data_IF_339086536096
#
_entry.id   IF_339086536096
#
_cell.length_a   1.000
_cell.length_b   1.000
_cell.length_c   1.000
_cell.angle_alpha   90.00
_cell.angle_beta   90.00
_cell.angle_gamma   90.00
#
_symmetry.space_group_name_H-M   'P 1'
#
loop_
_entity.id
_entity.type
_entity.pdbx_description
1 polymer ?
#
# COMPACT_ATOMS: atom_id res chain seq x y z
N UNK A 1 7.64 22.35 21.72
CA UNK A 1 7.40 20.76 22.24
C UNK A 1 6.60 19.73 21.04
N UNK A 2 7.11 19.24 20.31
CA UNK A 2 6.41 18.23 19.46
C UNK A 2 5.27 17.95 19.99
N UNK A 3 3.75 18.01 19.68
CA UNK A 3 3.05 16.99 20.17
C UNK A 3 3.50 15.51 19.77
N UNK A 4 2.80 14.49 20.81
CA UNK A 4 3.52 13.08 20.78
C UNK A 4 2.37 12.21 20.02
N UNK A 5 2.88 11.81 18.88
CA UNK A 5 2.29 11.36 17.60
C UNK A 5 2.12 9.91 17.36
N UNK A 6 1.52 8.96 17.12
CA UNK A 6 1.16 7.50 16.78
C UNK A 6 1.48 7.40 15.46
N UNK A 7 0.94 8.24 14.75
CA UNK A 7 0.60 7.97 13.30
C UNK A 7 1.33 9.36 12.88
N UNK A 8 2.20 9.93 11.86
CA UNK A 8 2.19 10.87 11.37
C UNK A 8 2.32 10.52 9.74
N UNK A 9 1.73 11.25 9.00
CA UNK A 9 1.46 11.55 7.13
C UNK A 9 2.08 12.70 6.69
N UNK A 10 2.52 12.96 6.40
CA UNK A 10 3.29 14.46 5.54
C UNK A 10 3.41 14.37 4.24
N UNK A 11 2.59 15.11 3.63
CA UNK A 11 2.96 15.45 2.01
C UNK A 11 2.77 14.63 1.46
N UNK A 12 1.42 13.40 1.68
CA UNK A 12 2.00 12.26 1.20
C UNK A 12 1.23 12.08 0.30
N UNK A 13 1.54 10.98 -1.14
CA UNK A 13 1.06 11.56 -2.47
C UNK A 13 0.78 9.73 -2.90
N UNK A 14 -0.25 9.37 -3.68
CA UNK A 14 0.02 8.04 -4.61
C UNK A 14 -0.66 8.41 -5.95
N UNK A 15 0.26 7.98 -6.60
CA UNK A 15 0.16 7.80 -8.36
C UNK A 15 -0.30 6.02 -8.42
N UNK A 16 -1.26 6.04 -9.54
CA UNK A 16 -1.49 4.89 -10.07
C UNK A 16 -1.56 4.53 -11.84
N UNK A 17 -0.71 3.58 -12.43
CA UNK A 17 -0.74 3.70 -13.49
C UNK A 17 -1.99 3.00 -14.12
N UNK A 18 -2.58 3.56 -14.97
CA UNK A 18 -3.82 3.32 -15.62
C UNK A 18 -3.82 2.24 -16.69
N UNK A 19 -3.07 1.27 -16.86
CA UNK A 19 -2.60 -0.02 -17.72
C UNK A 19 -4.11 -0.41 -18.22
N UNK A 20 -4.77 -0.75 -19.31
CA UNK A 20 -5.91 -1.46 -19.62
C UNK A 20 -6.00 -2.61 -19.54
N UNK A 21 -5.05 -3.35 -19.77
CA UNK A 21 -4.50 -4.91 -19.56
C UNK A 21 -3.27 -5.17 -19.71
N UNK A 22 -3.08 -6.08 -19.27
CA UNK A 22 -1.67 -6.62 -18.62
C UNK A 22 -0.99 -6.57 -19.94
N UNK A 23 -1.55 -6.96 -20.81
CA UNK A 23 -0.59 -7.22 -22.47
C UNK A 23 -0.21 -5.81 -22.60
N UNK A 24 -0.64 -4.69 -22.55
CA UNK A 24 -0.37 -3.40 -22.46
C UNK A 24 0.62 -3.03 -21.66
N UNK A 25 0.62 -3.68 -20.38
CA UNK A 25 1.75 -3.27 -19.01
C UNK A 25 3.22 -3.89 -19.57
N UNK A 26 2.79 -5.26 -20.01
CA UNK A 26 4.27 -6.16 -20.91
C UNK A 26 4.56 -5.51 -22.31
N UNK A 27 3.59 -4.68 -22.87
CA UNK A 27 4.20 -3.83 -24.35
C UNK A 27 4.55 -2.70 -24.08
N UNK A 28 4.48 -2.64 -22.91
CA UNK A 28 5.03 -0.74 -22.52
C UNK A 28 6.48 -0.94 -21.95
N UNK A 29 6.60 -2.46 -21.05
CA UNK A 29 7.91 -2.69 -20.54
C UNK A 29 9.05 -3.16 -21.78
N UNK A 30 8.54 -3.70 -22.62
CA UNK A 30 9.34 -3.85 -23.96
C UNK A 30 9.47 -2.81 -25.01
N UNK A 31 8.42 -1.93 -25.35
CA UNK A 31 8.54 -0.63 -25.89
C UNK A 31 9.72 0.21 -25.64
N UNK A 32 10.40 0.00 -26.68
CA UNK A 32 11.69 1.25 -26.90
C UNK A 32 11.33 2.84 -26.99
N UNK A 33 10.19 2.99 -26.94
CA UNK A 33 9.33 3.77 -27.34
C UNK A 33 8.86 4.68 -26.04
N UNK A 34 9.01 6.04 -25.66
CA UNK A 34 8.43 7.05 -24.18
C UNK A 34 7.08 7.21 -24.28
N UNK A 35 6.09 6.20 -24.85
CA UNK A 35 4.85 6.84 -24.55
C UNK A 35 4.48 6.93 -23.13
N UNK A 36 3.85 8.10 -22.54
CA UNK A 36 3.36 8.32 -21.64
C UNK A 36 2.53 7.46 -21.18
N UNK A 37 2.45 6.61 -20.04
CA UNK A 37 1.30 5.62 -19.43
C UNK A 37 0.44 6.73 -18.72
N UNK A 38 -0.76 6.60 -18.88
CA UNK A 38 -2.08 7.14 -18.47
C UNK A 38 -1.59 7.06 -16.81
N UNK A 39 -1.67 8.01 -16.57
CA UNK A 39 -1.68 7.63 -14.91
C UNK A 39 -2.57 8.40 -13.81
N UNK A 40 -3.02 8.07 -12.73
CA UNK A 40 -3.68 8.91 -11.42
C UNK A 40 -3.61 9.11 -9.87
N UNK A 41 -3.53 10.22 -10.06
CA UNK A 41 -3.07 10.83 -8.64
C UNK A 41 -4.43 9.75 -7.55
N UNK A 42 -4.55 9.23 -6.89
CA UNK A 42 -5.16 8.98 -5.83
C UNK A 42 -5.14 10.16 -4.20
N UNK A 43 -3.97 10.14 -3.77
CA UNK A 43 -3.35 10.63 -3.20
C UNK A 43 -2.53 12.37 -3.63
N UNK A 44 -2.74 13.18 -3.42
CA UNK A 44 -2.17 14.61 -3.64
C UNK A 44 -1.70 15.53 -2.62
N UNK A 45 -1.16 14.80 -1.64
CA UNK A 45 -0.13 16.02 -0.92
C UNK A 45 -1.16 15.63 0.43
N UNK A 46 -1.39 14.17 1.21
CA UNK A 46 -2.02 14.76 2.73
C UNK A 46 -1.35 14.75 3.51
N UNK A 47 -1.49 15.55 4.59
CA UNK A 47 -0.72 15.66 5.45
C UNK A 47 -1.96 15.73 7.15
N UNK A 48 -1.16 14.87 7.79
CA UNK A 48 -2.11 14.54 9.10
C UNK A 48 -1.48 13.77 9.91
N UNK A 49 -1.73 14.43 11.41
CA UNK A 49 -0.77 13.54 12.92
C UNK A 49 -2.23 12.78 13.13
N UNK A 50 -1.83 11.57 13.94
CA UNK A 50 -2.66 11.15 14.68
C UNK A 50 -2.55 10.81 16.30
N UNK A 51 -2.85 11.20 17.31
CA UNK A 51 -2.19 11.06 18.40
C UNK A 51 -2.77 9.81 19.61
N UNK A 52 -1.84 9.24 20.27
CA UNK A 52 -1.83 7.76 20.59
C UNK A 52 -2.92 8.10 21.91
N UNK A 53 -3.46 6.42 21.30
CA UNK A 53 -5.05 6.12 22.14
C UNK A 53 -5.96 7.45 21.08
N UNK A 54 -6.23 7.90 20.37
CA UNK A 54 -7.10 8.46 19.22
C UNK A 54 -7.88 7.34 18.29
N UNK A 55 -9.28 7.56 18.31
CA UNK A 55 -9.61 7.13 16.58
C UNK A 55 -10.13 8.22 15.95
N UNK A 56 -9.29 8.11 14.94
CA UNK A 56 -9.69 8.78 13.36
C UNK A 56 -10.43 7.97 12.58
N UNK A 57 -11.67 8.60 12.20
CA UNK A 57 -12.37 8.15 11.11
C UNK A 57 -11.76 8.87 9.80
N UNK A 58 -12.08 7.68 9.05
CA UNK A 58 -11.81 8.17 6.84
C UNK A 58 -13.47 8.43 6.87
N UNK A 59 -13.43 9.94 6.20
CA UNK A 59 -14.68 9.93 5.75
C UNK A 59 -14.76 10.22 4.14
N UNK A 60 -15.67 10.16 2.86
CA UNK A 60 -15.22 10.42 1.42
C UNK A 60 -16.02 9.62 1.03
N UNK A 61 -16.15 10.41 -0.49
CA UNK A 61 -16.91 9.39 -1.26
C UNK A 61 -16.19 8.39 -2.19
N UNK A 62 -17.00 7.38 -2.69
CA UNK A 62 -16.26 6.76 -3.22
C UNK A 62 -14.80 6.77 -4.07
N UNK A 63 -13.86 6.03 -3.91
CA UNK A 63 -12.69 6.91 -4.91
C UNK A 63 -12.24 7.99 -4.37
N UNK A 64 -12.41 8.10 -3.31
CA UNK A 64 -11.85 9.55 -2.61
C UNK A 64 -10.38 9.60 -2.07
N UNK A 65 -9.91 8.52 -1.84
CA UNK A 65 -8.99 8.05 -1.79
C UNK A 65 -8.85 7.16 -0.15
N UNK A 66 -9.72 7.12 0.22
CA UNK A 66 -9.75 6.86 1.88
C UNK A 66 -8.64 5.30 2.18
N UNK A 67 -9.49 4.35 1.04
CA UNK A 67 -8.36 2.84 1.42
C UNK A 67 -7.41 3.08 0.60
N UNK A 68 -6.66 3.73 0.08
CA UNK A 68 -5.01 4.06 -0.39
C UNK A 68 -4.67 4.63 0.71
N UNK A 69 -5.18 5.58 1.70
CA UNK A 69 -4.51 5.96 2.54
C UNK A 69 -4.39 5.26 4.15
N UNK A 70 -5.01 4.54 4.20
CA UNK A 70 -5.48 3.34 5.13
C UNK A 70 -4.49 2.56 4.78
N UNK A 71 -3.96 1.77 3.65
CA UNK A 71 -3.33 0.63 3.54
C UNK A 71 -1.80 1.58 3.29
N UNK A 72 -1.72 2.68 2.94
CA UNK A 72 -0.43 3.19 3.39
C UNK A 72 -0.06 3.17 4.70
N UNK A 73 -0.84 4.05 5.45
CA UNK A 73 -0.56 3.76 7.07
C UNK A 73 -0.41 2.34 7.56
N UNK A 74 -0.80 1.45 6.76
CA UNK A 74 -0.87 -0.16 7.12
C UNK A 74 0.56 -1.10 6.62
N UNK A 75 1.58 0.02 5.98
CA UNK A 75 1.97 -0.68 5.02
C UNK A 75 1.92 -1.45 4.21
N UNK A 76 0.71 -1.84 3.81
CA UNK A 76 0.48 -2.62 2.56
C UNK A 76 0.97 -2.31 1.47
N UNK A 77 0.62 -0.92 1.02
CA UNK A 77 1.12 -0.45 -0.17
C UNK A 77 1.96 0.63 0.16
N UNK A 78 3.31 1.21 -0.55
CA UNK A 78 4.22 2.62 -0.44
C UNK A 78 3.10 3.28 -0.82
N UNK A 79 3.74 4.63 -0.29
CA UNK A 79 3.33 6.11 -0.82
C UNK A 79 4.43 6.38 -2.12
N UNK A 80 3.95 6.92 -3.14
CA UNK A 80 4.36 7.54 -4.39
C UNK A 80 5.51 8.60 -3.55
N UNK A 81 5.48 9.80 -2.89
CA UNK A 81 5.90 10.41 -1.77
C UNK A 81 5.73 11.00 -1.06
N UNK A 82 6.26 11.48 -0.20
CA UNK A 82 5.95 12.24 1.75
C UNK A 82 6.31 10.77 2.53
N UNK A 83 6.37 11.46 3.72
CA UNK A 83 7.09 10.85 4.96
C UNK A 83 5.34 10.01 5.42
N UNK A 84 5.50 8.96 5.87
CA UNK A 84 4.84 8.20 6.80
C UNK A 84 5.55 7.24 7.91
N UNK A 85 5.68 8.16 9.48
CA UNK A 85 5.99 7.33 10.11
C UNK A 85 4.68 6.82 11.29
N UNK A 86 5.20 5.70 11.68
CA UNK A 86 4.40 5.15 12.24
C UNK A 86 4.71 4.17 13.58
N UNK A 87 4.22 4.58 14.55
CA UNK A 87 4.82 3.58 15.66
C UNK A 87 3.89 2.66 16.62
N UNK A 88 4.65 1.79 16.07
CA UNK A 88 4.17 0.19 16.71
C UNK A 88 2.97 -0.43 15.57
N UNK A 89 3.12 -1.51 16.41
CA UNK A 89 2.58 -2.68 15.41
C UNK A 89 1.09 -2.50 14.57
N UNK A 90 1.00 -2.63 13.37
CA UNK A 90 -0.68 -2.11 12.34
C UNK A 90 -1.04 -3.75 12.34
N UNK A 91 -2.36 -3.42 12.45
CA UNK A 91 -3.56 -4.33 11.77
C UNK A 91 -4.79 -4.17 11.42
N UNK A 92 -4.41 -4.33 10.28
CA UNK A 92 -5.43 -4.19 8.85
C UNK A 92 -7.03 -5.22 9.17
N UNK A 93 -7.91 -4.55 9.35
CA UNK A 93 -9.41 -5.40 9.14
C UNK A 93 -10.01 -4.49 7.60
N UNK A 94 -9.92 -5.54 7.02
CA UNK A 94 -10.62 -5.45 5.12
C UNK A 94 -11.56 -6.24 5.12
N UNK A 95 -13.09 -6.16 4.61
CA UNK A 95 -13.42 -7.42 3.87
C UNK A 95 -12.97 -7.86 3.00
N UNK A 96 -11.85 -8.22 2.96
CA UNK A 96 -10.73 -8.84 1.91
C UNK A 96 -9.68 -9.18 3.09
N UNK A 97 -10.05 -9.87 3.91
CA UNK A 97 -8.79 -10.19 5.21
C UNK A 97 -7.50 -10.04 5.17
N UNK A 98 -7.16 -10.56 3.64
CA UNK A 98 -6.33 -11.39 3.14
C UNK A 98 -5.90 -12.64 3.89
N UNK A 99 -6.48 -13.60 3.59
CA UNK A 99 -6.94 -14.95 4.25
C UNK A 99 -6.49 -15.73 2.31
N UNK A 100 -5.76 -16.60 2.88
CA UNK A 100 -5.07 -17.39 1.53
C UNK A 100 -6.77 -18.09 1.72
N UNK A 101 -7.16 -18.26 0.35
CA UNK A 101 -8.43 -19.36 0.63
C UNK A 101 -8.26 -20.65 -0.23
N UNK A 102 -6.74 -21.26 -0.30
CA UNK A 102 -6.70 -22.69 -0.25
C UNK A 102 -6.49 -23.30 1.37
N UNK A 103 -6.05 -22.56 2.38
CA UNK A 103 -5.70 -22.64 3.72
C UNK A 103 -7.34 -22.84 3.98
N UNK A 104 -7.17 -23.85 4.96
CA UNK A 104 -8.65 -23.65 6.07
C UNK A 104 -8.63 -22.35 7.30
N UNK A 105 -9.61 -22.05 7.51
CA UNK A 105 -9.86 -21.46 8.80
C UNK A 105 -8.65 -21.15 9.65
N UNK A 106 -8.83 -22.50 10.56
CA UNK A 106 -6.90 -22.51 11.51
C UNK A 106 -6.03 -22.54 11.20
N UNK A 107 -5.43 -22.79 9.69
CA UNK A 107 -4.16 -22.46 9.14
C UNK A 107 -4.23 -20.89 8.55
N UNK A 108 -5.11 -20.40 8.33
CA UNK A 108 -5.24 -18.95 8.39
C UNK A 108 -4.85 -17.67 9.63
N UNK A 109 -5.79 -18.31 10.68
CA UNK A 109 -4.94 -17.71 12.28
C UNK A 109 -3.78 -18.50 12.50
N UNK A 110 -3.29 -19.30 12.18
CA UNK A 110 -2.20 -19.52 12.74
C UNK A 110 -0.91 -19.20 11.41
N UNK A 111 -1.45 -18.75 10.62
CA UNK A 111 -0.36 -17.69 8.80
C UNK A 111 -0.29 -16.69 9.81
N UNK A 112 -1.32 -15.94 10.39
CA UNK A 112 -1.38 -14.99 10.35
C UNK A 112 -0.80 -13.98 11.34
N UNK A 113 -1.06 -14.97 12.75
CA UNK A 113 -0.45 -14.79 13.72
C UNK A 113 1.07 -14.79 14.19
N UNK A 114 1.32 -16.23 13.29
CA UNK A 114 2.73 -16.30 12.91
C UNK A 114 3.63 -15.36 12.27
N UNK A 115 3.02 -14.41 10.87
CA UNK A 115 3.38 -13.34 10.38
C UNK A 115 3.41 -11.91 11.35
N UNK A 116 2.94 -12.09 12.19
CA UNK A 116 2.78 -10.50 12.94
C UNK A 116 3.99 -11.10 14.22
N UNK A 117 4.78 -12.05 14.22
CA UNK A 117 5.93 -12.14 15.17
C UNK A 117 5.41 -13.08 16.41
N UNK A 118 4.06 -13.63 15.95
CA UNK A 118 3.61 -14.59 17.81
C UNK A 118 4.50 -15.70 17.25
N UNK A 119 4.42 -16.55 18.53
CA UNK A 119 5.02 -17.94 18.62
C UNK A 119 4.03 -18.87 18.72
N UNK A 120 4.58 -20.26 18.64
CA UNK A 120 3.39 -21.16 18.23
C UNK A 120 2.36 -21.18 20.07
N UNK A 121 2.73 -21.04 20.20
CA UNK A 121 2.67 -20.99 22.23
C UNK A 121 1.57 -20.19 22.46
N UNK A 122 1.94 -19.19 21.68
CA UNK A 122 0.75 -17.46 22.12
C UNK A 122 0.12 -17.65 20.96
N UNK A 123 -0.01 -18.32 19.72
CA UNK A 123 -1.14 -18.21 18.97
C UNK A 123 -2.43 -20.02 19.35
N UNK A 124 -2.00 -20.38 20.04
CA UNK A 124 -2.38 -22.07 20.26
C UNK A 124 -3.14 -21.29 21.70
N UNK A 125 -2.82 -20.51 22.62
CA UNK A 125 -3.51 -19.86 23.54
C UNK A 125 -4.76 -18.92 23.38
N UNK A 126 -4.71 -18.32 22.06
CA UNK A 126 -5.62 -17.67 21.84
C UNK A 126 -7.21 -18.56 20.84
N UNK A 127 -6.62 -19.58 20.08
CA UNK A 127 -7.13 -19.87 19.24
C UNK A 127 -8.38 -20.09 18.96
N UNK A 128 -8.74 -20.42 20.69
CA UNK A 128 -10.63 -20.75 21.13
C UNK A 128 -11.13 -19.49 21.36
N UNK A 129 -10.80 -18.81 21.61
CA UNK A 129 -11.00 -17.52 21.19
C UNK A 129 -11.19 -16.56 20.31
N UNK A 130 -10.10 -16.86 18.99
CA UNK A 130 -9.81 -16.12 17.94
C UNK A 130 -11.84 -17.11 17.09
N UNK A 131 -11.48 -18.56 17.39
CA UNK A 131 -13.02 -19.51 16.64
C UNK A 131 -14.52 -18.84 17.14
N UNK A 132 -14.56 -18.96 18.56
CA UNK A 132 -15.76 -18.36 19.63
C UNK A 132 -15.94 -17.28 18.95
N UNK A 133 -15.09 -16.11 18.51
CA UNK A 133 -15.57 -15.00 18.35
C UNK A 133 -15.58 -14.64 16.55
N UNK A 134 -15.40 -15.44 15.62
CA UNK A 134 -15.21 -15.41 14.15
C UNK A 134 -17.20 -15.87 14.49
N UNK A 135 -17.33 -17.09 15.64
CA UNK A 135 -19.12 -17.83 15.27
C UNK A 135 -19.27 -17.91 13.46
N UNK A 136 -17.88 -19.10 12.83
CA UNK A 136 -18.49 -19.42 12.07
C UNK A 136 -18.56 -21.68 12.25
N UNK A 137 -18.35 -21.59 13.12
CA UNK A 137 -18.77 -22.91 13.32
C UNK A 137 -17.39 -24.14 12.38
N UNK A 138 -17.96 -25.65 12.37
CA UNK A 138 -16.94 -26.33 11.46
C UNK A 138 -16.44 -25.64 10.28
N UNK A 139 -16.92 -24.56 9.91
CA UNK A 139 -16.32 -24.17 8.47
C UNK A 139 -14.44 -23.68 9.15
N UNK A 140 -14.43 -23.21 10.26
CA UNK A 140 -12.93 -23.37 11.00
C UNK A 140 -12.41 -24.38 9.94
N UNK A 141 -13.03 -25.64 10.08
CA UNK A 141 -11.72 -26.47 9.66
C UNK A 141 -12.04 -26.74 7.65
N UNK A 142 -12.29 -25.95 7.52
CA UNK A 142 -12.73 -25.74 6.02
C UNK A 142 -12.17 -25.06 5.21
N UNK A 143 -11.48 -24.84 4.09
CA UNK A 143 -10.77 -23.85 3.12
C UNK A 143 -11.39 -23.08 2.96
N UNK A 144 -11.05 -21.62 3.22
CA UNK A 144 -11.10 -20.24 3.20
C UNK A 144 -11.99 -20.23 2.02
N UNK A 145 -11.58 -20.73 0.59
CA UNK A 145 -12.68 -20.32 -0.39
C UNK A 145 -13.80 -21.06 -0.52
N UNK A 146 -14.40 -21.57 0.08
CA UNK A 146 -15.73 -22.13 0.36
C UNK A 146 -16.77 -21.08 1.40
N UNK A 147 -15.78 -20.23 2.53
CA UNK A 147 -16.24 -18.98 2.89
C UNK A 147 -17.07 -18.03 2.24
N UNK A 148 -18.30 -17.92 2.34
CA UNK A 148 -19.17 -16.44 2.24
C UNK A 148 -18.49 -15.23 2.82
N UNK A 149 -18.74 -14.28 2.03
CA UNK A 149 -18.12 -12.88 2.29
C UNK A 149 -18.45 -12.52 3.53
N UNK A 150 -19.27 -12.71 4.23
CA UNK A 150 -19.53 -12.82 5.72
C UNK A 150 -18.64 -13.27 7.17
N UNK A 151 -18.50 -14.58 6.64
CA UNK A 151 -17.56 -15.93 7.31
C UNK A 151 -15.99 -15.15 7.08
N UNK A 152 -15.65 -14.92 6.28
CA UNK A 152 -14.33 -14.26 5.80
C UNK A 152 -14.00 -12.89 5.87
N UNK A 153 -14.69 -12.65 6.59
CA UNK A 153 -14.73 -11.17 7.82
C UNK A 153 -14.50 -11.53 8.55
N UNK A 154 -15.62 -11.96 9.51
CA UNK A 154 -15.78 -12.43 10.72
C UNK A 154 -14.78 -13.30 11.16
N UNK A 155 -13.73 -13.85 10.78
CA UNK A 155 -12.54 -14.43 10.45
C UNK A 155 -11.39 -13.93 10.43
N UNK A 156 -11.58 -12.69 9.43
CA UNK A 156 -10.36 -11.38 9.80
C UNK A 156 -10.75 -10.65 10.31
N UNK A 157 -11.83 -10.30 11.45
CA UNK A 157 -11.92 -9.28 12.01
C UNK A 157 -11.15 -9.99 13.31
N UNK A 158 -11.67 -11.76 13.65
CA UNK A 158 -11.63 -11.81 15.12
C UNK A 158 -9.94 -11.75 15.07
N UNK A 159 -9.22 -12.68 14.16
CA UNK A 159 -7.73 -12.66 14.00
C UNK A 159 -7.12 -11.51 14.14
N UNK A 160 -7.66 -9.96 13.74
CA UNK A 160 -7.27 -8.89 13.64
C UNK A 160 -7.26 -8.03 15.58
N UNK A 161 -8.15 -8.43 15.90
CA UNK A 161 -8.46 -8.06 17.07
C UNK A 161 -7.76 -8.70 18.23
N UNK A 162 -7.54 -9.99 18.16
CA UNK A 162 -6.89 -11.08 19.11
C UNK A 162 -5.28 -10.91 19.27
N UNK A 163 -4.79 -10.47 17.89
CA UNK A 163 -3.29 -9.92 18.06
C UNK A 163 -2.76 -9.11 18.80
N UNK A 164 -3.84 -8.29 19.20
CA UNK A 164 -3.51 -6.80 20.14
C UNK A 164 -2.58 -6.44 19.70
N UNK A 165 -2.98 -5.40 18.21
CA UNK A 165 -1.89 -4.49 17.97
C UNK A 165 -1.97 -3.15 18.83
N UNK A 166 -0.88 -1.98 18.09
CA UNK A 166 -0.88 -0.95 18.87
C UNK A 166 -1.66 -0.07 17.66
N UNK A 167 -1.69 -0.43 16.55
CA UNK A 167 -2.87 0.22 15.59
C UNK A 167 -4.00 -0.28 15.23
N UNK A 168 -5.20 -0.47 15.47
CA UNK A 168 -6.10 -0.91 14.14
C UNK A 168 -6.74 -0.29 13.12
N UNK A 169 -6.47 -0.77 12.29
CA UNK A 169 -7.54 -0.13 11.07
C UNK A 169 -8.34 -0.74 10.66
N UNK A 170 -9.62 -0.32 10.59
CA UNK A 170 -10.74 -1.17 10.16
C UNK A 170 -11.51 -0.31 8.74
N UNK A 171 -11.35 -1.30 7.67
CA UNK A 171 -11.99 -0.69 6.26
C UNK A 171 -13.12 -1.42 5.97
N UNK A 172 -14.38 -0.89 6.04
CA UNK A 172 -15.43 -1.15 5.83
C UNK A 172 -15.97 -2.47 6.55
N UNK A 173 -15.23 -3.04 7.39
CA UNK A 173 -15.37 -4.51 7.87
C UNK A 173 -16.48 -4.96 8.60
N UNK A 174 -16.90 -4.10 9.27
CA UNK A 174 -18.22 -3.68 10.06
C UNK A 174 -19.47 -4.25 9.55
N UNK A 175 -19.39 -4.07 8.22
CA UNK A 175 -20.54 -4.18 7.36
C UNK A 175 -21.05 -5.11 7.19
N UNK A 176 -20.93 -6.58 6.94
CA UNK A 176 -20.93 -7.52 6.62
C UNK A 176 -20.70 -9.06 7.71
N UNK A 177 -21.48 -8.39 8.46
CA UNK A 177 -21.73 -9.34 9.80
C UNK A 177 -23.60 -9.65 9.96
N UNK A 178 -24.21 -9.96 11.12
CA UNK A 178 -25.63 -9.98 11.38
C UNK A 178 -24.99 -9.00 12.60
N UNK A 179 -26.15 -8.08 13.37
CA UNK A 179 -26.27 -7.64 14.52
C UNK A 179 -25.58 -7.98 15.38
N UNK A 180 -25.81 -9.19 15.65
CA UNK A 180 -25.17 -9.91 16.59
C UNK A 180 -23.42 -9.63 17.04
N UNK A 181 -22.92 -10.12 15.73
CA UNK A 181 -21.66 -9.70 15.31
C UNK A 181 -21.05 -8.29 15.48
N UNK A 182 -22.11 -7.57 14.82
CA UNK A 182 -21.76 -5.75 14.86
C UNK A 182 -21.65 -5.59 16.06
N UNK A 183 -22.36 -5.89 17.16
CA UNK A 183 -22.39 -5.44 18.40
C UNK A 183 -20.87 -6.29 18.97
N UNK A 184 -20.78 -7.19 19.29
CA UNK A 184 -19.63 -7.90 19.28
C UNK A 184 -18.17 -7.45 18.61
N UNK A 185 -18.12 -6.49 17.56
CA UNK A 185 -16.90 -5.75 17.50
C UNK A 185 -16.89 -4.41 17.54
N UNK A 186 -17.82 -3.91 18.12
CA UNK A 186 -18.25 -2.68 18.80
C UNK A 186 -17.69 -2.34 19.80
N UNK A 187 -18.02 -3.53 20.42
CA UNK A 187 -17.45 -3.49 22.23
C UNK A 187 -16.02 -3.97 22.01
N UNK A 188 -15.53 -5.01 21.29
CA UNK A 188 -13.92 -4.83 21.15
C UNK A 188 -13.29 -3.42 20.39
N UNK A 189 -13.96 -2.98 19.67
CA UNK A 189 -13.13 -1.71 19.46
C UNK A 189 -13.28 -0.53 20.70
N UNK A 190 -14.57 -0.63 21.43
CA UNK A 190 -14.55 0.18 23.03
C UNK A 190 -13.27 -0.34 23.77
N UNK A 191 -13.24 -1.89 23.89
CA UNK A 191 -12.20 -2.40 24.75
C UNK A 191 -10.87 -1.39 24.64
N UNK A 192 -10.48 -1.84 22.89
CA UNK A 192 -9.24 -1.22 22.31
C UNK A 192 -9.07 0.40 22.79
N UNK A 193 -10.31 1.25 22.56
CA UNK A 193 -9.84 2.38 23.17
C UNK A 193 -9.94 2.80 24.81
N UNK A 194 -10.51 1.89 25.02
CA UNK A 194 -10.12 2.06 26.90
C UNK A 194 -8.44 1.70 27.09
N UNK A 195 -8.26 0.28 26.48
CA UNK A 195 -7.02 0.20 26.53
C UNK A 195 -5.76 1.21 26.05
N UNK A 196 -6.17 2.42 25.64
CA UNK A 196 -5.09 3.22 25.01
C UNK A 196 -5.13 3.18 23.15
N UNK A 197 -5.41 1.87 22.74
CA UNK A 197 -4.94 1.43 21.46
C UNK A 197 -5.41 2.54 20.03
N UNK A 198 -4.90 3.16 19.36
CA UNK A 198 -4.64 3.72 18.18
C UNK A 198 -5.73 2.72 17.11
N UNK A 199 -6.76 3.87 16.85
CA UNK A 199 -7.93 3.09 15.70
C UNK A 199 -8.02 3.93 14.36
N UNK A 200 -7.50 3.58 12.98
CA UNK A 200 -8.33 4.21 12.03
C UNK A 200 -9.18 3.56 11.48
N UNK A 201 -10.43 4.93 11.29
CA UNK A 201 -11.59 3.72 11.01
C UNK A 201 -12.42 4.38 9.63
N UNK A 202 -12.31 3.40 8.99
CA UNK A 202 -13.14 3.76 7.73
C UNK A 202 -14.22 3.27 7.40
N UNK A 203 -15.53 4.40 7.25
CA UNK A 203 -16.82 4.01 6.99
C UNK A 203 -17.33 5.24 5.64
N UNK A 204 -18.88 4.12 5.65
CA UNK A 204 -19.51 4.84 4.54
C UNK A 204 -20.76 5.33 5.56
N UNK A 205 -20.87 4.93 6.89
CA UNK A 205 -21.51 5.30 7.81
C UNK A 205 -21.93 6.28 8.57
N UNK A 206 -22.22 7.43 8.12
CA UNK A 206 -21.75 8.61 9.44
C UNK A 206 -22.52 8.15 10.68
N UNK A 207 -23.46 7.13 10.90
CA UNK A 207 -23.51 6.90 12.59
C UNK A 207 -22.83 6.60 13.01
N UNK A 208 -21.62 5.08 12.47
CA UNK A 208 -20.43 4.40 12.91
C UNK A 208 -19.45 5.45 13.30
N UNK A 209 -19.09 6.28 12.43
CA UNK A 209 -17.98 7.71 12.57
C UNK A 209 -18.61 7.83 13.80
N UNK A 210 -19.83 9.04 13.82
CA UNK A 210 -20.25 9.65 15.11
C UNK A 210 -20.23 8.76 16.47
N UNK A 211 -20.39 7.51 16.80
CA UNK A 211 -20.53 7.06 17.46
C UNK A 211 -19.42 6.12 18.17
N UNK A 212 -17.85 5.87 17.02
CA UNK A 212 -16.96 5.80 17.15
C UNK A 212 -15.58 6.25 17.18
N UNK A 213 -15.66 7.68 16.48
CA UNK A 213 -14.55 8.41 16.22
C UNK A 213 -14.36 9.71 17.02
N UNK A 214 -13.46 10.24 17.91
CA UNK A 214 -12.39 11.21 18.14
C UNK A 214 -13.01 12.28 17.27
N UNK A 215 -12.23 12.36 15.79
CA UNK A 215 -11.49 13.04 15.23
C UNK A 215 -11.76 12.39 14.31
N UNK A 216 -12.11 13.45 12.99
CA UNK A 216 -12.16 13.20 11.43
C UNK A 216 -11.72 13.61 10.32
N UNK A 217 -10.78 12.63 9.11
CA UNK A 217 -10.56 13.51 8.46
C UNK A 217 -11.00 13.45 7.06
N UNK A 218 -11.78 14.01 6.52
CA UNK A 218 -12.81 14.13 5.35
C UNK A 218 -11.81 14.16 3.99
N UNK A 219 -11.74 13.03 3.72
CA UNK A 219 -10.80 12.92 2.31
C UNK A 219 -11.74 12.81 0.64
N UNK A 220 -11.48 14.16 -0.10
CA UNK A 220 -12.13 14.27 -1.36
C UNK A 220 -11.14 14.29 -2.66
N UNK A 221 -11.15 13.32 -3.43
CA UNK A 221 -10.49 13.24 -4.56
C UNK A 221 -8.91 13.24 -4.24
N UNK A 222 -8.41 12.65 -3.50
CA UNK A 222 -6.73 12.33 -3.11
C UNK A 222 -6.97 13.91 -2.57
N UNK A 223 -7.58 14.92 -2.04
CA UNK A 223 -6.99 15.88 -1.31
C UNK A 223 -8.24 16.15 -0.07
N UNK A 224 -6.97 16.53 1.34
CA UNK A 224 -7.59 16.05 2.75
C UNK A 224 -8.13 17.33 2.94
N UNK A 225 -9.75 17.52 2.84
CA UNK A 225 -10.79 18.80 2.80
C UNK A 225 -11.03 19.57 3.95
N UNK A 226 -10.64 18.55 5.28
CA UNK A 226 -11.23 19.11 6.40
C UNK A 226 -10.66 17.57 7.35
N UNK A 227 -10.24 18.32 8.62
CA UNK A 227 -10.02 17.54 9.92
C UNK A 227 -9.91 17.97 10.86
N UNK A 228 -10.42 17.62 11.86
CA UNK A 228 -10.97 17.93 13.27
C UNK A 228 -11.79 17.37 13.47
N UNK A 229 -12.93 17.56 15.39
CA UNK A 229 -14.11 17.19 15.76
C UNK A 229 -14.49 16.35 14.51
N UNK A 230 -15.16 15.17 15.26
CA UNK A 230 -16.34 14.54 14.63
C UNK A 230 -16.95 15.29 14.56
N UNK A 231 -17.61 15.98 15.49
CA UNK A 231 -19.11 16.56 15.34
C UNK A 231 -19.26 17.67 13.89
N UNK A 232 -18.18 18.36 14.23
CA UNK A 232 -17.60 19.35 13.03
C UNK A 232 -17.56 19.03 11.44
N UNK A 233 -16.85 17.97 11.49
CA UNK A 233 -16.43 17.62 10.25
C UNK A 233 -17.64 16.31 9.42
N UNK A 234 -18.33 16.29 10.27
CA UNK A 234 -19.21 15.31 10.11
C UNK A 234 -20.45 16.56 9.58
N UNK A 235 -20.69 17.28 10.26
CA UNK A 235 -21.39 18.17 9.97
C UNK A 235 -21.63 18.98 8.47
N UNK A 236 -20.12 19.56 7.86
CA UNK A 236 -19.48 20.24 6.67
C UNK A 236 -20.15 18.92 5.67
N UNK A 237 -19.65 17.68 6.33
CA UNK A 237 -19.73 16.73 5.35
C UNK A 237 -20.93 16.79 4.74
N UNK A 238 -21.98 16.44 5.51
CA UNK A 238 -22.96 16.52 5.57
C UNK A 238 -24.17 17.22 4.65
N UNK A 239 -23.64 18.44 5.09
CA UNK A 239 -23.85 19.82 4.65
C UNK A 239 -23.44 19.37 2.50
N UNK A 240 -22.11 19.12 2.43
CA UNK A 240 -21.81 18.12 1.07
C UNK A 240 -22.60 17.35 0.64
N UNK A 241 -22.93 16.23 0.92
CA UNK A 241 -23.45 15.32 0.69
C UNK A 241 -25.09 15.73 0.19
N UNK A 242 -25.87 16.52 1.36
CA UNK A 242 -27.30 17.26 0.61
C UNK A 242 -27.09 17.87 -0.18
N UNK A 243 -26.06 18.64 -0.63
CA UNK A 243 -25.50 19.68 -1.99
C UNK A 243 -25.31 18.59 -3.60
N UNK A 244 -24.57 17.68 -2.80
CA UNK A 244 -24.08 16.99 -4.52
C UNK A 244 -25.55 15.75 -4.63
N UNK A 245 -26.16 15.36 -3.65
CA UNK A 245 -27.58 14.58 -3.57
C UNK A 245 -28.82 15.54 -4.33
N UNK A 246 -28.71 16.48 -4.09
CA UNK A 246 -30.05 17.74 -5.12
C UNK A 246 -29.08 18.10 -6.26
N UNK A 247 -27.80 18.11 -6.54
CA UNK A 247 -27.68 18.23 -8.01
C UNK A 247 -27.79 17.46 -9.15
N UNK A 248 -28.68 18.00 -10.67
CA UNK A 248 -29.24 16.80 -11.51
C UNK A 248 -27.94 15.32 -11.78
N UNK A 249 -28.73 14.62 -12.55
CA UNK A 249 -27.02 13.32 -13.40
C UNK A 249 -26.12 14.62 -14.16
N UNK A 250 -26.57 15.16 -15.03
CA UNK A 250 -25.69 16.03 -15.44
C UNK A 250 -24.45 16.88 -14.92
N UNK A 251 -24.85 17.47 -13.84
CA UNK A 251 -24.10 18.76 -12.99
C UNK A 251 -23.36 17.62 -11.81
N UNK A 252 -23.98 16.46 -11.57
CA UNK A 252 -22.90 15.10 -10.65
C UNK A 252 -21.82 14.68 -11.50
N UNK A 253 -22.32 14.23 -12.86
CA UNK A 253 -20.84 13.72 -13.50
C UNK A 253 -20.52 14.32 -13.86
N UNK A 254 -20.83 16.10 -14.35
CA UNK A 254 -19.51 17.49 -14.25
C UNK A 254 -18.57 17.44 -12.99
N UNK A 255 -19.44 17.48 -11.93
CA UNK A 255 -18.69 17.84 -10.69
C UNK A 255 -17.29 16.50 -11.16
N UNK A 256 -17.83 15.31 -10.99
CA UNK A 256 -17.31 14.00 -10.67
C UNK A 256 -16.12 14.05 -12.06
N UNK A 257 -16.18 14.36 -13.50
CA UNK A 257 -15.38 14.41 -14.05
C UNK A 257 -14.54 15.23 -14.16
N UNK A 258 -14.64 16.85 -13.31
CA UNK A 258 -14.01 17.83 -13.00
C UNK A 258 -12.61 17.36 -12.33
N UNK A 259 -13.14 16.69 -10.96
CA UNK A 259 -12.62 16.31 -10.01
C UNK A 259 -11.72 15.28 -10.42
N UNK A 260 -11.89 14.15 -10.96
CA UNK A 260 -11.23 13.36 -11.70
C UNK A 260 -10.09 13.77 -12.64
N UNK A 261 -10.02 14.88 -13.71
CA UNK A 261 -9.51 15.63 -14.20
C UNK A 261 -8.55 16.51 -13.52
N UNK A 262 -8.67 16.74 -12.16
CA UNK A 262 -7.57 17.65 -10.87
C UNK A 262 -6.67 16.08 -11.24
N UNK A 263 -7.30 15.08 -10.74
CA UNK A 263 -6.38 14.08 -10.42
C UNK A 263 -5.55 13.53 -11.05
N UNK A 264 -5.61 13.87 -12.38
CA UNK A 264 -4.92 13.45 -13.70
C UNK A 264 -4.05 14.39 -13.98
N UNK A 265 -4.15 15.80 -13.71
CA UNK A 265 -3.28 17.10 -14.25
C UNK A 265 -2.52 16.91 -12.63
N UNK A 266 -3.28 17.06 -11.58
CA UNK A 266 -1.81 16.91 -10.64
C UNK A 266 -0.64 16.54 -10.82
N UNK A 267 0.24 18.22 -10.46
CA UNK A 267 1.48 17.82 -10.92
C UNK A 267 2.25 17.97 -9.41
N UNK A 268 3.70 17.01 -9.49
CA UNK A 268 4.33 16.70 -8.29
C UNK A 268 5.21 18.00 -8.38
N UNK A 269 5.97 18.36 -9.04
CA UNK A 269 6.82 19.15 -8.77
C UNK A 269 7.02 20.57 -8.92
N UNK A 270 5.00 21.04 -9.06
CA UNK A 270 4.88 22.00 -8.79
C UNK A 270 4.33 21.97 -6.95
N UNK A 271 3.97 21.57 -6.76
CA UNK A 271 3.53 20.83 -5.57
C UNK A 271 4.44 20.77 -4.48
N UNK A 272 5.70 20.30 -4.89
CA UNK A 272 7.27 20.46 -4.07
C UNK A 272 7.53 21.55 -3.56
N UNK A 273 7.08 22.82 -4.85
CA UNK A 273 8.07 23.78 -5.09
C UNK A 273 6.90 24.95 -4.12
N UNK A 274 5.79 24.43 -4.12
CA UNK A 274 4.47 24.97 -3.27
C UNK A 274 4.85 24.84 -1.89
N UNK A 275 5.22 23.67 -1.12
CA UNK A 275 5.53 23.01 -0.11
C UNK A 275 6.89 24.02 0.81
N UNK A 276 7.72 24.45 -0.60
CA UNK A 276 9.23 24.98 -0.36
C UNK A 276 8.78 26.31 -0.19
N UNK A 277 8.35 27.07 -1.03
CA UNK A 277 7.62 27.98 -0.73
C UNK A 277 6.59 28.16 0.60
N UNK A 278 5.58 27.98 1.26
CA UNK A 278 5.37 27.90 2.44
C UNK A 278 6.16 27.50 3.46
N UNK A 279 6.93 26.23 3.47
CA UNK A 279 7.92 26.36 4.28
C UNK A 279 9.16 27.55 4.91
N UNK A 280 9.68 28.31 3.60
CA UNK A 280 10.69 29.45 3.76
C UNK A 280 10.03 30.68 4.03
N UNK A 281 8.48 30.88 3.87
CA UNK A 281 7.90 32.06 4.27
C UNK A 281 7.92 31.78 6.48
N UNK A 282 7.59 30.20 6.80
CA UNK A 282 7.90 30.29 8.22
C UNK A 282 9.27 30.40 8.25
N UNK A 283 10.21 30.16 7.86
CA UNK A 283 11.52 30.13 8.37
C UNK A 283 12.35 30.87 6.92
N UNK A 284 12.59 32.24 7.15
CA UNK A 284 12.96 33.11 5.84
C UNK A 284 14.37 32.97 5.65
N UNK A 285 15.58 32.82 6.98
CA UNK A 285 16.76 32.53 7.07
C UNK A 285 17.32 31.26 6.28
N UNK A 286 16.67 29.99 6.70
CA UNK A 286 16.99 28.80 6.44
C UNK A 286 16.70 28.55 4.98
N UNK A 287 18.32 28.22 4.33
CA UNK A 287 18.80 28.31 2.98
C UNK A 287 18.90 26.74 2.72
N UNK A 288 18.67 25.77 3.34
CA UNK A 288 18.50 23.82 3.09
C UNK A 288 16.53 24.02 3.05
N UNK A 289 15.64 24.93 3.07
CA UNK A 289 14.37 23.78 3.18
C UNK A 289 14.43 23.49 1.75
N UNK A 290 14.71 23.69 0.74
CA UNK A 290 14.71 23.19 -0.46
C UNK A 290 15.02 21.95 -0.91
N UNK A 291 15.94 21.89 0.10
CA UNK A 291 16.65 20.23 0.04
C UNK A 291 16.37 19.23 0.88
N UNK A 292 15.99 19.80 2.06
CA UNK A 292 14.57 19.29 3.21
C UNK A 292 13.68 18.95 2.78
N UNK A 293 13.18 19.35 1.90
CA UNK A 293 11.97 18.87 1.67
C UNK A 293 11.66 18.31 0.76
N UNK A 294 12.91 18.62 -0.59
CA UNK A 294 13.16 17.24 -1.44
C UNK A 294 13.61 15.95 -0.76
N UNK A 295 13.97 15.78 0.70
CA UNK A 295 14.02 14.66 1.67
C UNK A 295 12.98 14.48 1.71
N UNK A 296 12.05 14.98 2.62
CA UNK A 296 10.72 14.52 2.96
C UNK A 296 9.89 14.16 1.92
N UNK A 297 10.31 14.64 0.41
CA UNK A 297 9.29 13.63 -0.44
C UNK A 297 9.77 12.46 -1.28
N UNK A 298 10.88 12.27 -1.13
CA UNK A 298 12.15 11.59 -1.70
C UNK A 298 12.73 10.10 -1.15
N UNK A 299 13.71 10.72 0.17
CA UNK A 299 13.92 10.38 1.11
C UNK A 299 13.34 8.93 2.01
N UNK A 300 12.40 8.63 2.21
CA UNK A 300 11.60 7.20 2.67
C UNK A 300 11.04 6.60 1.43
N UNK A 301 10.90 7.12 0.49
CA UNK A 301 10.96 6.13 -0.78
C UNK A 301 12.13 5.22 -1.60
N UNK A 302 12.14 4.21 -1.71
CA UNK A 302 12.49 3.34 -2.67
C UNK A 302 13.00 4.32 -4.04
N UNK A 303 14.36 4.88 -4.43
CA UNK A 303 14.58 5.03 -5.24
C UNK A 303 14.05 4.15 -6.53
N UNK A 304 13.69 4.75 -7.88
CA UNK A 304 13.33 3.74 -8.68
C UNK A 304 14.32 3.87 -9.85
N UNK A 305 15.40 4.88 -9.59
CA UNK A 305 16.96 4.93 -10.34
C UNK A 305 17.58 3.95 -10.04
N UNK A 306 18.38 3.03 -10.39
CA UNK A 306 19.69 2.35 -9.82
C UNK A 306 20.85 3.34 -9.79
N UNK A 307 21.51 3.59 -8.37
CA UNK A 307 22.49 4.39 -8.30
C UNK A 307 23.65 3.73 -9.33
N UNK A 308 24.73 4.69 -9.54
CA UNK A 308 25.73 4.45 -10.18
C UNK A 308 26.63 3.85 -10.26
N UNK A 309 26.84 3.00 -9.02
CA UNK A 309 27.86 2.05 -8.79
C UNK A 309 26.84 0.54 -9.23
N UNK A 310 25.33 1.01 -8.82
CA UNK A 310 24.64 -0.36 -9.00
C UNK A 310 24.07 -0.37 -10.48
N UNK A 311 24.44 0.80 -11.78
CA UNK A 311 24.50 0.64 -12.70
C UNK A 311 25.79 -0.03 -13.65
N UNK A 312 26.94 0.61 -12.69
CA UNK A 312 27.96 -0.23 -13.32
C UNK A 312 28.22 -1.46 -13.29
N UNK A 313 27.79 -1.93 -12.20
CA UNK A 313 27.94 -3.42 -11.64
C UNK A 313 26.91 -4.42 -12.21
N UNK A 314 25.53 -3.57 -13.20
CA UNK A 314 24.79 -4.26 -13.76
C UNK A 314 24.83 -4.50 -15.33
N UNK A 315 25.79 -3.16 -15.80
CA UNK A 315 26.66 -3.41 -17.13
C UNK A 315 27.63 -4.55 -17.07
N UNK A 316 28.20 -4.32 -16.00
CA UNK A 316 29.75 -5.14 -15.36
C UNK A 316 29.24 -6.77 -16.20
N UNK A 317 27.97 -7.33 -15.11
CA UNK A 317 27.48 -8.13 -15.39
C UNK A 317 26.95 -8.94 -16.40
N UNK A 318 26.26 -8.02 -16.89
CA UNK A 318 25.69 -8.02 -18.71
C UNK A 318 26.66 -8.13 -19.48
N UNK A 319 27.85 -7.74 -19.04
CA UNK A 319 28.23 -7.78 -20.40
C UNK A 319 29.52 -9.28 -20.67
N UNK A 320 29.58 -9.29 -18.96
CA UNK A 320 30.24 -11.24 -18.62
C UNK A 320 29.22 -12.09 -19.16
N UNK A 321 27.96 -12.07 -18.74
CA UNK A 321 26.81 -12.91 -18.85
C UNK A 321 26.72 -12.70 -20.68
N UNK A 322 26.94 -12.00 -21.60
CA UNK A 322 26.64 -12.32 -23.07
C UNK A 322 27.72 -12.72 -23.48
N UNK A 323 29.31 -12.07 -22.88
CA UNK A 323 30.55 -13.10 -23.13
C UNK A 323 30.58 -14.22 -23.00
N UNK A 324 29.87 -14.51 -21.88
CA UNK A 324 29.95 -16.56 -21.63
C UNK A 324 28.96 -17.08 -22.49
N UNK A 325 27.56 -16.50 -22.60
CA UNK A 325 26.93 -16.72 -23.54
C UNK A 325 27.37 -17.18 -25.28
N UNK A 326 28.36 -15.94 -25.60
CA UNK A 326 29.26 -16.30 -26.95
C UNK A 326 30.14 -16.94 -26.94
N UNK A 327 30.93 -17.48 -26.19
CA UNK A 327 31.94 -18.35 -25.42
C UNK A 327 31.00 -19.57 -25.97
N UNK A 328 29.75 -20.07 -25.34
CA UNK A 328 28.97 -21.23 -24.88
C UNK A 328 28.47 -21.42 -26.43
N UNK A 329 28.10 -20.46 -27.34
CA UNK A 329 27.85 -20.39 -29.02
C UNK A 329 28.97 -20.76 -29.59
N UNK A 330 30.33 -19.93 -29.25
CA UNK A 330 31.33 -20.87 -30.18
C UNK A 330 31.66 -22.08 -29.88
N UNK A 331 31.59 -22.75 -28.90
CA UNK A 331 31.79 -24.25 -28.79
C UNK A 331 33.46 -24.31 -27.99
N UNK A 332 33.87 -22.77 -27.70
CA UNK A 332 35.40 -22.98 -27.22
C UNK A 332 35.52 -23.05 -25.84
N UNK A 333 36.39 -23.29 -24.93
CA UNK A 333 36.74 -23.24 -23.82
C UNK A 333 36.77 -21.76 -23.58
N UNK A 334 36.47 -21.12 -22.37
CA UNK A 334 36.60 -20.13 -21.56
C UNK A 334 38.05 -19.72 -21.88
N UNK A 335 38.96 -20.40 -21.21
CA UNK A 335 40.56 -20.02 -21.49
C UNK A 335 40.92 -20.30 -22.88
N UNK A 336 40.69 -20.83 -23.58
CA UNK A 336 40.93 -20.50 -25.47
C UNK A 336 40.43 -19.28 -26.08
N UNK A 337 39.50 -18.63 -25.50
CA UNK A 337 38.75 -17.62 -25.75
C UNK A 337 39.30 -16.29 -25.31
N UNK A 338 39.42 -16.45 -23.86
CA UNK A 338 40.24 -15.21 -23.21
C UNK A 338 42.04 -15.07 -23.59
N UNK A 339 42.49 -16.38 -24.34
CA UNK A 339 44.20 -16.14 -24.91
C UNK A 339 43.48 -15.65 -26.67
N UNK A 340 42.46 -15.94 -26.73
CA UNK A 340 42.17 -15.67 -28.80
C UNK A 340 40.53 -15.14 -29.20
N UNK A 341 40.45 -13.90 -28.56
CA UNK A 341 39.35 -13.52 -28.90
C UNK A 341 38.71 -14.01 -30.09
N UNK A 342 39.26 -13.77 -31.10
CA UNK A 342 38.29 -13.64 -32.36
C UNK A 342 37.72 -15.45 -32.39
N UNK A 343 38.64 -15.96 -31.66
CA UNK A 343 37.46 -17.16 -31.54
C UNK A 343 35.93 -17.44 -31.63
N UNK A 344 35.97 -16.03 -30.56
CA UNK A 344 34.07 -15.50 -30.49
C UNK A 344 33.16 -15.85 -31.54
N UNK A 345 34.09 -15.15 -32.86
CA UNK A 345 33.68 -14.82 -34.13
C UNK A 345 33.57 -16.70 -35.03
N UNK A 346 34.57 -17.42 -34.52
CA UNK A 346 34.75 -18.70 -35.00
C UNK A 346 34.42 -19.74 -34.66
N UNK A 347 32.95 -20.08 -34.76
CA UNK A 347 32.17 -21.37 -34.11
C UNK A 347 33.26 -22.45 -34.45
N UNK A 348 33.23 -23.60 -33.39
CA UNK A 348 33.52 -24.85 -33.73
C UNK A 348 33.19 -25.69 -33.35
N UNK A 349 32.18 -26.45 -34.21
CA UNK A 349 31.47 -27.67 -33.68
C UNK A 349 31.89 -29.01 -33.21
N UNK A 350 33.73 -28.49 -33.71
CA UNK A 350 34.81 -30.25 -33.30
C UNK A 350 35.19 -29.79 -31.83
N UNK A 351 35.05 -30.62 -30.99
CA UNK A 351 35.93 -30.66 -29.96
C UNK A 351 37.48 -31.11 -30.45
N UNK A 352 38.10 -30.10 -30.08
CA UNK A 352 39.62 -30.42 -30.53
C UNK A 352 40.46 -30.45 -29.07
N UNK A 353 40.30 -32.31 -28.27
CA UNK A 353 40.86 -32.06 -26.97
C UNK A 353 42.13 -32.30 -27.06
N UNK A 354 43.40 -32.53 -26.09
CA UNK A 354 44.67 -32.70 -26.48
C UNK A 354 44.64 -34.09 -26.65
N UNK A 355 44.76 -34.73 -27.95
CA UNK A 355 45.25 -35.65 -28.63
C UNK A 355 44.20 -36.26 -29.57
N UNK A 356 43.41 -35.43 -30.31
CA UNK A 356 42.35 -35.57 -31.05
C UNK A 356 42.98 -35.01 -32.56
N UNK A 357 43.54 -35.74 -33.44
CA UNK A 357 44.32 -35.57 -35.02
C UNK A 357 43.12 -35.97 -35.58
N UNK A 358 42.30 -34.83 -36.63
CA UNK A 358 41.21 -35.05 -37.39
C UNK A 358 41.64 -36.51 -38.23
N UNK A 359 40.42 -37.47 -38.47
CA UNK A 359 40.18 -38.19 -39.18
C UNK A 359 38.88 -37.33 -40.63
N UNK A 360 39.40 -36.99 -41.85
CA UNK A 360 38.69 -36.59 -42.80
C UNK A 360 37.97 -37.69 -43.06
N UNK A 361 36.70 -37.31 -42.90
CA UNK A 361 36.13 -37.16 -44.66
C UNK A 361 34.50 -36.47 -44.62
#
# INVERSE_FOLDING_TARGET
MTADYKIKVQNVTKEFDLFKTRSDQLKAFFSISNRPIPEFWALKGISLEVEPGETLGLIGVNGSGKSTLSNIISGVIPQTTGVVDVRGDTSIVAINSGLRGQLTGMENIRLKALMMGMTNHEIDSMLDDIIAFADIGDFVYQPVKSYSSGMKSRLGFAIAVHINPDILIIDEALSVGDDTFYQKCVEKIQQFKEAGKTIIFVSHSLKQIEMMCDRVAWIQYGDLKQIGSTAEVVGEYRKFIKWFKALSKKDKKKYQNEAKKKQKAFDIEAYEKQVVAERQQENAEDHHVAREVHKDFYGSVISETMSWGNRILTTVVGVAVVFLMLVNVSGHSLTSVVQHPSHIWHPTTTLKGPGVTKSVK
#
